data_IF_109337293411
#
_entry.id   IF_109337293411
#
_cell.length_a   1.000
_cell.length_b   1.000
_cell.length_c   1.000
_cell.angle_alpha   90.00
_cell.angle_beta   90.00
_cell.angle_gamma   90.00
#
_symmetry.space_group_name_H-M   'P 1'
#
loop_
_entity.id
_entity.type
_entity.pdbx_description
1 polymer ?
#
# COMPACT_ATOMS: atom_id res chain seq x y z
N UNK A 1 23.66 1.87 15.80
CA UNK A 1 23.36 1.26 14.58
C UNK A 1 21.74 0.72 14.21
N UNK A 2 21.36 0.38 15.15
CA UNK A 2 19.95 -0.36 14.83
C UNK A 2 18.81 0.75 14.91
N UNK A 3 18.70 1.23 15.88
CA UNK A 3 17.90 2.74 16.45
C UNK A 3 17.57 3.94 15.42
N UNK A 4 18.45 4.27 14.77
CA UNK A 4 18.49 5.26 13.47
C UNK A 4 17.71 4.56 12.11
N UNK A 5 17.90 2.96 11.83
CA UNK A 5 17.46 2.49 10.73
C UNK A 5 16.25 2.03 11.11
N UNK A 6 15.57 1.86 12.14
CA UNK A 6 14.04 2.02 12.26
C UNK A 6 13.40 3.27 12.61
N UNK A 7 14.12 4.15 13.13
CA UNK A 7 13.39 5.76 12.83
C UNK A 7 13.68 6.44 11.30
N UNK A 8 14.68 5.69 11.07
CA UNK A 8 14.64 6.37 9.16
C UNK A 8 13.73 5.57 8.91
N UNK A 9 13.12 4.59 9.02
CA UNK A 9 11.84 3.58 8.31
C UNK A 9 10.66 4.27 8.69
N UNK A 10 10.44 4.41 9.84
CA UNK A 10 9.08 5.20 11.00
C UNK A 10 9.10 6.22 10.16
N UNK A 11 10.06 7.27 10.33
CA UNK A 11 9.94 8.74 9.47
C UNK A 11 9.36 8.57 7.92
N UNK A 12 9.83 7.82 7.44
CA UNK A 12 9.73 7.73 5.75
C UNK A 12 8.33 6.79 5.70
N UNK A 13 8.38 5.50 5.82
CA UNK A 13 6.61 4.91 6.30
C UNK A 13 5.47 6.00 6.79
N UNK A 14 6.00 6.70 7.51
CA UNK A 14 4.50 7.38 8.13
C UNK A 14 4.66 9.02 6.94
N UNK A 15 5.08 9.26 6.80
CA UNK A 15 5.13 10.49 5.09
C UNK A 15 4.47 10.00 4.31
N UNK A 16 4.65 8.16 3.64
CA UNK A 16 4.62 7.49 2.95
C UNK A 16 2.93 7.55 2.79
N UNK A 17 2.44 6.57 4.35
CA UNK A 17 1.39 6.27 3.71
C UNK A 17 0.20 7.57 4.33
N UNK A 18 0.69 8.40 5.37
CA UNK A 18 0.24 9.73 5.16
C UNK A 18 -0.73 10.23 3.70
N UNK A 19 1.03 10.53 2.99
CA UNK A 19 -0.30 10.80 1.70
C UNK A 19 -0.59 10.17 0.63
N UNK A 20 -0.59 8.42 0.67
CA UNK A 20 -1.82 7.58 -0.09
C UNK A 20 -2.43 7.61 0.93
N UNK A 21 -2.78 8.19 2.01
CA UNK A 21 -4.42 8.27 2.19
C UNK A 21 -5.06 9.48 2.19
N UNK A 22 -4.26 10.53 2.07
CA UNK A 22 -4.53 11.83 1.59
C UNK A 22 -5.01 11.50 -0.32
N UNK A 23 -4.43 10.81 -0.43
CA UNK A 23 -4.75 10.67 -2.31
C UNK A 23 -6.33 9.79 -2.75
N UNK A 24 -6.13 8.70 -1.21
CA UNK A 24 -7.56 8.09 -0.98
C UNK A 24 -9.06 9.11 -0.72
N UNK A 25 -8.45 9.92 0.11
CA UNK A 25 -9.51 11.07 0.70
C UNK A 25 -9.79 11.60 -0.83
N UNK A 26 -8.83 11.93 -1.55
CA UNK A 26 -9.53 12.78 -2.92
C UNK A 26 -10.25 12.07 -3.96
N UNK A 27 -9.54 10.31 -4.07
CA UNK A 27 -10.65 9.88 -4.68
C UNK A 27 -11.75 9.27 -4.54
N UNK A 28 -11.94 9.64 -2.75
CA UNK A 28 -13.24 9.74 -1.85
C UNK A 28 -14.15 11.12 -2.33
N UNK A 29 -13.54 12.04 -2.51
CA UNK A 29 -14.23 13.45 -2.95
C UNK A 29 -15.29 13.20 -4.64
N UNK A 30 -14.40 12.20 -5.23
CA UNK A 30 -15.16 12.35 -6.95
C UNK A 30 -16.54 11.68 -6.27
N UNK A 31 -16.96 11.05 -5.06
CA UNK A 31 -18.29 10.64 -4.88
C UNK A 31 -19.40 11.27 -5.12
N UNK A 32 -18.84 12.85 -4.96
CA UNK A 32 -19.80 14.09 -5.26
C UNK A 32 -20.50 14.31 -6.30
N UNK A 33 -21.81 13.23 -7.11
CA UNK A 33 -22.71 13.45 -8.00
C UNK A 33 -22.95 14.77 -8.45
N UNK A 34 -23.05 15.49 -7.28
CA UNK A 34 -23.19 17.42 -7.86
C UNK A 34 -22.45 17.77 -9.06
N UNK A 35 -20.88 17.44 -8.51
CA UNK A 35 -19.78 17.92 -9.12
C UNK A 35 -19.54 17.32 -10.82
N UNK A 36 -20.19 15.95 -10.30
CA UNK A 36 -19.49 14.81 -11.38
C UNK A 36 -20.25 13.49 -11.80
N UNK A 37 -20.17 13.11 -13.34
CA UNK A 37 -20.94 12.35 -13.58
C UNK A 37 -20.05 10.70 -13.93
N UNK A 38 -20.64 10.23 -13.32
CA UNK A 38 -20.13 8.42 -13.40
C UNK A 38 -20.76 7.38 -13.26
N UNK A 39 -20.01 6.42 -13.99
CA UNK A 39 -21.35 5.03 -14.08
C UNK A 39 -20.41 4.63 -12.47
N UNK A 40 -21.54 3.37 -12.12
CA UNK A 40 -20.79 1.84 -11.42
C UNK A 40 -20.11 1.51 -11.95
N UNK A 41 -19.91 0.98 -13.26
CA UNK A 41 -18.66 0.42 -13.45
C UNK A 41 -17.47 1.13 -13.44
N UNK A 42 -16.95 2.83 -13.92
CA UNK A 42 -16.10 3.72 -13.22
C UNK A 42 -15.38 3.64 -11.97
N UNK A 43 -16.76 3.49 -10.60
CA UNK A 43 -16.38 3.07 -9.09
C UNK A 43 -16.03 1.68 -9.28
N UNK A 44 -16.34 0.74 -10.21
CA UNK A 44 -15.67 -0.79 -9.94
C UNK A 44 -14.24 -0.50 -10.29
N UNK A 45 -13.88 -0.06 -11.58
CA UNK A 45 -12.84 -0.56 -12.28
C UNK A 45 -11.26 0.53 -11.30
N UNK A 46 -11.78 1.97 -10.22
CA UNK A 46 -11.15 2.77 -9.60
C UNK A 46 -10.74 1.32 -8.41
N UNK A 47 -11.76 1.24 -7.77
CA UNK A 47 -11.56 0.51 -6.52
C UNK A 47 -10.91 -0.75 -6.83
N UNK A 48 -10.82 -1.43 -7.86
CA UNK A 48 -9.94 -2.57 -8.40
C UNK A 48 -8.64 -2.42 -8.78
N UNK A 49 -8.65 -0.90 -9.44
CA UNK A 49 -6.99 -1.31 -9.90
C UNK A 49 -6.14 -0.86 -8.16
N UNK A 50 -7.27 -0.12 -7.47
CA UNK A 50 -6.52 0.36 -5.81
C UNK A 50 -6.03 -0.77 -5.12
N UNK A 51 -7.22 -1.66 -5.23
CA UNK A 51 -6.79 -2.86 -4.20
C UNK A 51 -5.89 -3.95 -5.27
N UNK A 52 -5.86 -3.95 -6.51
CA UNK A 52 -4.87 -4.73 -7.10
C UNK A 52 -3.30 -3.64 -6.33
N UNK A 53 -3.33 -2.81 -6.38
CA UNK A 53 -1.65 -1.93 -6.39
C UNK A 53 -1.57 -2.16 -4.35
N UNK A 54 -2.67 -2.47 -3.52
CA UNK A 54 -2.52 -2.65 -2.13
C UNK A 54 -2.18 -4.22 -1.83
N UNK A 55 -2.54 -5.08 -2.57
CA UNK A 55 -2.45 -6.43 -2.62
C UNK A 55 -0.43 -6.45 -3.17
N UNK A 56 -0.60 -6.01 -4.45
CA UNK A 56 0.69 -5.89 -4.61
C UNK A 56 2.00 -5.48 -3.71
N UNK A 57 1.65 -4.54 -3.16
CA UNK A 57 1.99 -3.96 -1.93
C UNK A 57 2.52 -4.85 -0.57
N UNK A 58 1.18 -5.58 -0.24
CA UNK A 58 1.28 -6.37 0.98
C UNK A 58 2.44 -7.77 0.44
N UNK A 59 2.13 -8.26 -1.19
CA UNK A 59 2.73 -9.45 -1.50
C UNK A 59 4.05 -8.78 -1.48
N UNK A 60 4.81 -7.56 -1.50
CA UNK A 60 6.16 -7.11 -1.17
C UNK A 60 6.40 -7.55 0.38
N UNK A 61 5.83 -7.13 1.02
CA UNK A 61 6.03 -7.53 2.95
C UNK A 61 5.93 -8.76 3.09
N UNK A 62 5.43 -9.61 2.57
CA UNK A 62 5.74 -10.98 2.82
C UNK A 62 6.57 -11.66 2.03
N UNK A 63 6.55 -11.56 1.09
CA UNK A 63 7.98 -11.90 0.59
C UNK A 63 9.23 -11.68 1.19
N UNK A 64 9.59 -10.31 1.81
CA UNK A 64 10.41 -10.17 2.47
C UNK A 64 10.45 -10.69 3.48
N UNK A 65 9.36 -10.99 4.21
CA UNK A 65 9.33 -11.99 5.44
C UNK A 65 9.91 -13.28 5.33
N UNK A 66 9.15 -13.78 4.18
CA UNK A 66 9.49 -15.41 3.91
C UNK A 66 11.17 -15.68 3.77
N UNK A 67 12.04 -14.24 3.31
CA UNK A 67 13.30 -14.57 2.98
C UNK A 67 14.29 -14.50 3.65
N UNK A 68 13.54 -14.13 5.31
CA UNK A 68 13.90 -13.63 6.41
C UNK A 68 14.01 -15.20 7.09
N UNK A 69 12.63 -16.29 6.57
CA UNK A 69 13.25 -17.72 7.34
C UNK A 69 13.26 -18.20 6.69
N UNK A 70 13.88 -18.27 5.21
CA UNK A 70 14.65 -19.02 4.38
C UNK A 70 16.03 -19.77 4.52
N UNK A 71 16.59 -19.15 5.37
CA UNK A 71 18.63 -19.68 5.55
C UNK A 71 18.36 -20.38 6.93
N UNK A 72 17.96 -21.91 6.15
CA UNK A 72 18.59 -23.14 7.28
C UNK A 72 18.14 -23.98 6.11
N UNK A 73 19.47 -24.26 5.48
CA UNK A 73 19.69 -25.45 4.97
C UNK A 73 21.38 -26.20 5.46
N UNK A 74 20.79 -26.87 6.33
CA UNK A 74 21.87 -27.48 7.04
C UNK A 74 22.03 -28.91 6.37
N UNK A 75 23.02 -29.44 5.56
CA UNK A 75 23.48 -30.66 5.21
C UNK A 75 24.19 -31.63 6.21
N UNK A 76 23.43 -32.27 6.78
CA UNK A 76 24.39 -33.73 7.23
C UNK A 76 25.11 -34.18 6.08
#
# INVERSE_FOLDING_TARGET
>A
MRHEDRNKFVNLASKRVSRALKSLQLVGNLSNRSNYDYTPEDVEKIFRALQEELNACKKRFELAQKRQNSVKFILE
#
